data_IF_319559305525
#
_entry.id   IF_319559305525
#
_cell.length_a   1.000
_cell.length_b   1.000
_cell.length_c   1.000
_cell.angle_alpha   90.00
_cell.angle_beta   90.00
_cell.angle_gamma   90.00
#
_symmetry.space_group_name_H-M   'P 1'
#
loop_
_entity.id
_entity.type
_entity.pdbx_description
1 polymer ?
#
# COMPACT_ATOMS: atom_id res chain seq x y z
N UNK A 1 1.28 -11.22 -14.43
CA UNK A 1 0.33 -11.43 -14.66
C UNK A 1 -0.96 -10.93 -13.93
N UNK A 2 -1.24 -9.97 -14.68
CA UNK A 2 -2.82 -9.04 -14.24
C UNK A 2 -4.38 -10.40 -14.50
N UNK A 3 -5.06 -10.17 -13.52
CA UNK A 3 -6.07 -11.21 -13.23
C UNK A 3 -7.06 -10.43 -14.43
N UNK A 4 -7.10 -9.22 -14.78
CA UNK A 4 -7.93 -8.48 -15.63
C UNK A 4 -7.33 -8.07 -16.80
N UNK A 5 -7.66 -9.29 -18.22
CA UNK A 5 -7.28 -9.24 -19.78
C UNK A 5 -7.31 -7.81 -19.75
N UNK A 6 -6.84 -7.11 -21.01
CA UNK A 6 -6.60 -5.86 -21.68
C UNK A 6 -7.75 -5.89 -22.57
N UNK A 7 -8.90 -4.54 -22.81
CA UNK A 7 -9.63 -4.57 -22.99
C UNK A 7 -11.18 -4.51 -22.14
N UNK A 8 -10.68 -5.32 -20.44
CA UNK A 8 -11.99 -5.33 -19.94
C UNK A 8 -12.22 -3.78 -19.36
N UNK A 9 -13.83 -3.93 -19.01
CA UNK A 9 -14.53 -2.76 -19.07
C UNK A 9 -13.98 -2.80 -17.27
N UNK A 10 -13.56 -1.24 -16.93
CA UNK A 10 -13.24 -1.31 -15.53
C UNK A 10 -14.27 0.01 -14.90
N UNK A 11 -15.56 -0.75 -14.68
CA UNK A 11 -16.85 0.26 -13.94
C UNK A 11 -16.43 0.39 -12.86
N UNK A 12 -17.60 1.93 -12.61
CA UNK A 12 -17.22 2.70 -11.93
C UNK A 12 -15.79 3.58 -11.26
N UNK A 13 -15.28 3.88 -12.39
CA UNK A 13 -14.65 4.41 -12.48
C UNK A 13 -14.91 6.23 -13.04
N UNK A 14 -15.62 5.95 -14.13
CA UNK A 14 -16.36 7.22 -14.56
C UNK A 14 -17.26 7.82 -14.01
N UNK A 15 -16.77 9.14 -12.56
CA UNK A 15 -17.69 10.18 -12.32
C UNK A 15 -18.69 11.04 -13.19
N UNK A 16 -17.97 11.47 -14.19
CA UNK A 16 -18.67 12.47 -14.68
C UNK A 16 -19.67 11.55 -16.03
N UNK A 17 -20.94 12.56 -16.39
CA UNK A 17 -21.55 11.97 -17.44
C UNK A 17 -20.62 12.43 -18.68
N UNK A 18 -21.10 11.05 -19.55
CA UNK A 18 -20.77 11.02 -21.03
C UNK A 18 -19.38 10.82 -21.22
N UNK A 19 -18.15 10.30 -19.92
CA UNK A 19 -17.03 9.81 -20.59
C UNK A 19 -17.21 8.01 -20.58
N UNK A 20 -16.13 8.26 -21.86
CA UNK A 20 -15.83 6.37 -22.80
C UNK A 20 -15.76 5.60 -21.32
N UNK A 21 -16.21 4.56 -21.53
CA UNK A 21 -15.54 3.13 -20.75
C UNK A 21 -13.97 3.51 -20.88
N UNK A 22 -13.79 3.18 -19.73
CA UNK A 22 -12.26 3.02 -19.01
C UNK A 22 -12.33 1.86 -19.25
N UNK A 23 -11.33 1.50 -20.36
CA UNK A 23 -10.65 -0.31 -20.66
C UNK A 23 -9.41 -0.49 -19.71
N UNK A 24 -9.15 -1.70 -19.68
CA UNK A 24 -7.67 -2.38 -19.11
C UNK A 24 -6.95 -2.41 -20.66
N UNK A 25 -5.71 -1.64 -19.98
CA UNK A 25 -4.55 -1.82 -20.95
C UNK A 25 -3.82 -3.33 -20.93
N UNK A 26 -2.86 -3.76 -21.95
CA UNK A 26 -2.20 -4.31 -21.85
C UNK A 26 -1.23 -4.40 -20.57
N UNK A 27 -0.83 -5.24 -19.97
CA UNK A 27 0.43 -5.34 -18.75
C UNK A 27 1.46 -4.45 -18.50
N UNK A 28 2.07 -5.16 -19.84
CA UNK A 28 3.73 -4.31 -20.52
C UNK A 28 3.19 -2.21 -20.52
N UNK A 29 1.90 -2.00 -20.78
CA UNK A 29 1.87 -0.52 -20.92
C UNK A 29 1.99 -0.10 -19.77
N UNK A 30 1.92 -0.78 -18.49
CA UNK A 30 1.46 -0.37 -16.88
C UNK A 30 2.77 -0.30 -16.52
N UNK A 31 3.17 0.79 -15.87
CA UNK A 31 4.58 1.06 -15.19
C UNK A 31 4.80 0.07 -13.93
N UNK A 32 6.49 -0.62 -14.13
CA UNK A 32 6.48 -1.49 -13.40
C UNK A 32 6.16 -1.68 -12.01
N UNK A 33 6.26 -0.15 -11.45
CA UNK A 33 6.00 -0.43 -9.59
C UNK A 33 4.75 -0.88 -8.99
N UNK A 34 3.59 -0.95 -10.14
CA UNK A 34 2.23 -1.52 -10.09
C UNK A 34 1.72 -2.99 -9.42
N UNK A 35 3.29 -3.67 -9.71
CA UNK A 35 3.47 -5.35 -9.95
C UNK A 35 4.08 -5.58 -8.28
N UNK A 36 5.31 -4.35 -7.89
CA UNK A 36 5.79 -4.27 -6.54
C UNK A 36 4.35 -4.01 -5.45
N UNK A 37 3.39 -3.21 -5.80
CA UNK A 37 2.20 -2.91 -4.77
C UNK A 37 2.23 -4.04 -4.10
N UNK A 38 2.33 -5.30 -4.81
CA UNK A 38 0.84 -6.54 -4.09
C UNK A 38 2.30 -7.09 -2.99
N UNK A 39 3.29 -6.77 -3.19
CA UNK A 39 4.06 -7.48 -2.48
C UNK A 39 4.34 -6.60 -1.01
N UNK A 40 4.57 -8.00 0.11
CA UNK A 40 4.63 -7.62 1.17
C UNK A 40 5.42 -6.55 1.83
N UNK A 41 4.69 -5.83 2.50
CA UNK A 41 5.69 -4.83 2.73
C UNK A 41 6.95 -4.89 3.96
N UNK A 42 6.69 -6.47 4.67
CA UNK A 42 7.55 -6.73 5.25
C UNK A 42 9.10 -6.56 4.87
N UNK A 43 8.67 -7.47 3.36
CA UNK A 43 10.13 -7.65 2.68
C UNK A 43 11.12 -6.09 2.12
N UNK A 44 10.18 -5.40 1.97
CA UNK A 44 11.13 -4.15 1.33
C UNK A 44 12.14 -3.28 2.44
N UNK A 45 12.08 -3.51 3.60
CA UNK A 45 12.94 -2.99 4.53
C UNK A 45 13.33 -3.88 5.41
N UNK A 46 12.95 -5.46 6.11
CA UNK A 46 13.24 -5.52 7.29
C UNK A 46 14.85 -6.04 6.88
N UNK A 47 15.84 -5.61 7.74
CA UNK A 47 17.56 -5.82 8.02
C UNK A 47 18.39 -4.58 7.09
N UNK A 48 18.11 -3.54 6.74
CA UNK A 48 18.70 -1.93 6.13
C UNK A 48 18.46 -1.13 7.47
N UNK A 49 19.65 -1.21 7.93
CA UNK A 49 20.29 0.20 8.74
C UNK A 49 19.73 1.67 7.77
N UNK A 50 19.02 2.12 8.00
CA UNK A 50 18.64 3.08 6.52
C UNK A 50 19.26 4.39 7.57
N UNK A 51 19.35 4.46 8.49
CA UNK A 51 19.85 5.51 9.47
C UNK A 51 18.94 6.47 9.83
N UNK A 52 19.58 7.54 10.65
CA UNK A 52 18.52 8.36 11.75
C UNK A 52 18.01 9.28 10.46
N UNK A 53 16.29 9.08 10.91
CA UNK A 53 15.23 9.71 10.60
C UNK A 53 14.56 9.02 9.05
N UNK A 54 14.83 7.84 8.98
CA UNK A 54 14.69 6.80 8.02
C UNK A 54 13.19 6.39 8.49
N UNK A 55 12.19 6.15 7.04
CA UNK A 55 10.96 5.01 7.07
C UNK A 55 10.94 4.34 7.80
N UNK A 56 12.39 3.75 7.81
CA UNK A 56 12.00 2.58 8.67
C UNK A 56 11.81 2.32 9.78
N UNK A 57 12.57 3.21 10.83
CA UNK A 57 12.70 3.93 12.23
C UNK A 57 11.60 4.60 12.49
N UNK A 58 11.07 5.75 11.61
CA UNK A 58 9.78 6.26 11.95
C UNK A 58 8.55 5.06 12.02
N UNK A 59 8.11 3.95 11.45
CA UNK A 59 7.82 2.69 11.05
C UNK A 59 7.72 2.54 12.56
N UNK A 60 8.77 1.91 13.01
CA UNK A 60 9.67 1.25 14.49
C UNK A 60 9.06 2.05 15.58
N UNK A 61 9.20 3.77 15.79
CA UNK A 61 8.95 4.38 16.87
C UNK A 61 7.39 4.70 16.52
N UNK A 62 6.58 4.66 15.30
CA UNK A 62 5.26 4.52 15.38
C UNK A 62 4.89 2.86 16.30
N UNK A 63 5.28 1.98 16.19
CA UNK A 63 5.14 0.76 17.05
C UNK A 63 5.12 0.95 18.25
N UNK A 64 5.87 0.74 18.76
CA UNK A 64 6.57 1.26 19.75
C UNK A 64 5.37 2.24 20.60
N UNK A 65 4.97 3.06 20.32
CA UNK A 65 4.03 4.07 20.45
C UNK A 65 2.79 3.41 20.54
N UNK A 66 2.32 3.17 19.50
CA UNK A 66 1.06 2.18 19.65
C UNK A 66 0.85 1.17 20.89
N UNK A 67 1.92 0.76 20.72
CA UNK A 67 2.27 -0.58 22.26
C UNK A 67 2.29 -0.22 23.14
N UNK A 68 3.10 1.16 23.70
CA UNK A 68 2.62 1.85 25.08
C UNK A 68 1.72 2.26 25.03
N UNK A 69 0.76 2.87 24.83
CA UNK A 69 -0.27 3.39 24.43
C UNK A 69 -1.59 2.10 24.90
N UNK A 70 -1.04 0.92 23.78
CA UNK A 70 -1.87 0.19 24.10
C UNK A 70 -1.70 -1.13 25.88
N UNK A 71 -0.90 -0.75 26.24
CA UNK A 71 -0.25 -1.73 27.38
C UNK A 71 -0.92 -0.43 28.40
N UNK A 72 -0.65 0.98 28.39
CA UNK A 72 -0.99 2.09 29.36
C UNK A 72 -2.51 1.89 29.50
N UNK A 73 -3.50 2.04 28.20
CA UNK A 73 -5.26 1.75 28.04
C UNK A 73 -5.16 0.24 28.76
N UNK A 74 -4.63 -0.88 28.25
CA UNK A 74 -5.17 -1.94 28.84
C UNK A 74 -4.98 -2.07 30.37
N UNK A 75 -3.61 -1.30 31.04
CA UNK A 75 -3.53 -1.68 32.45
C UNK A 75 -4.14 -0.52 33.09
N UNK A 76 -4.55 1.18 32.67
CA UNK A 76 -5.00 2.17 33.39
C UNK A 76 -6.49 2.48 33.26
N UNK A 77 -7.10 1.46 32.48
CA UNK A 77 -9.15 1.06 32.69
C UNK A 77 -9.65 0.72 33.80
N UNK A 78 -8.76 1.03 34.88
CA UNK A 78 -9.35 0.55 36.25
C UNK A 78 -9.86 1.84 37.10
#
# INVERSE_FOLDING_TARGET
>A
ISSCPAGTVLSGLNYLKGQPPVLAMPDEDYPAWLWDLTNPKSKRHEGEYLGPGSDAEKRRLRRENRQLLRDKNKFGAR
#
